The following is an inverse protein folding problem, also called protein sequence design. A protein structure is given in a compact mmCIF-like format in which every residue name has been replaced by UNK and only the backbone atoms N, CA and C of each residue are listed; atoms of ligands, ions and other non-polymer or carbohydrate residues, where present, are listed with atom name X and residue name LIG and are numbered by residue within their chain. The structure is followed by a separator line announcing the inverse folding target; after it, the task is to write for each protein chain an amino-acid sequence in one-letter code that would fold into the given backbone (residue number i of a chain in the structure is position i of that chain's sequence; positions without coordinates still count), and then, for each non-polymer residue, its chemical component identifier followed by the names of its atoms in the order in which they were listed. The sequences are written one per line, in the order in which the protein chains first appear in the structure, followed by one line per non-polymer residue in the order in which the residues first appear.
data_IF_296996585598
#
_entry.id   IF_296996585598
#
_cell.length_a   1.000
_cell.length_b   1.000
_cell.length_c   1.000
_cell.angle_alpha   90.00
_cell.angle_beta   90.00
_cell.angle_gamma   90.00
#
_symmetry.space_group_name_H-M   'P 1'
#
loop_
_entity.id
_entity.type
_entity.pdbx_description
1 polymer ?
#
# COMPACT_ATOMS: atom_id res chain seq x y z
N UNK A 1 -2.21 13.84 20.90
CA UNK A 1 -2.33 12.75 20.33
C UNK A 1 -0.88 11.72 20.14
N UNK A 2 -1.53 9.89 20.32
CA UNK A 2 -0.01 9.25 19.85
C UNK A 2 0.95 10.05 19.07
N UNK A 3 2.08 9.82 18.67
CA UNK A 3 2.79 9.49 17.94
C UNK A 3 3.65 8.54 17.23
N UNK A 4 3.82 8.43 16.49
CA UNK A 4 4.39 6.90 15.65
C UNK A 4 5.64 6.04 16.37
N UNK A 5 5.50 4.61 17.05
CA UNK A 5 6.27 4.51 18.03
C UNK A 5 8.27 4.24 17.23
N UNK A 6 7.59 4.29 15.73
CA UNK A 6 9.05 4.02 14.93
C UNK A 6 9.34 4.74 14.07
N UNK A 7 10.53 5.59 13.89
CA UNK A 7 10.71 7.00 13.12
C UNK A 7 11.72 6.29 12.38
N UNK A 8 11.98 5.33 11.89
CA UNK A 8 13.05 4.40 10.70
C UNK A 8 12.53 5.38 9.66
N UNK A 9 13.32 6.01 8.82
CA UNK A 9 13.14 6.80 7.36
C UNK A 9 12.50 5.15 5.99
N UNK A 10 11.91 5.86 5.89
CA UNK A 10 10.95 4.79 4.70
C UNK A 10 12.00 5.02 3.35
N UNK A 11 12.92 3.89 3.03
CA UNK A 11 13.68 4.00 1.49
C UNK A 11 12.62 3.12 0.86
N UNK A 12 12.24 3.86 -0.28
CA UNK A 12 12.08 3.35 -1.39
C UNK A 12 12.99 2.79 -2.25
N UNK A 13 13.12 1.37 -2.65
CA UNK A 13 13.77 1.24 -3.83
C UNK A 13 13.74 1.50 -5.23
N UNK A 14 12.27 1.72 -5.47
CA UNK A 14 12.15 2.33 -6.59
C UNK A 14 10.57 3.52 -6.21
N UNK A 15 10.98 4.36 -7.31
CA UNK A 15 9.71 5.49 -6.93
C UNK A 15 8.46 5.16 -7.61
N UNK A 16 8.58 4.88 -8.99
CA UNK A 16 7.80 4.70 -10.14
C UNK A 16 6.77 3.57 -9.75
N UNK A 17 5.45 4.05 -9.94
CA UNK A 17 4.37 3.14 -9.40
C UNK A 17 4.03 2.28 -10.30
N UNK A 18 4.20 1.41 -9.93
CA UNK A 18 4.23 -0.21 -10.10
C UNK A 18 5.22 -0.87 -11.50
N UNK A 19 5.02 -2.12 -12.00
CA UNK A 19 5.54 -2.93 -12.98
C UNK A 19 4.63 -2.62 -14.17
N UNK A 20 5.00 -1.73 -15.19
CA UNK A 20 3.55 -1.66 -16.23
C UNK A 20 4.18 -2.42 -17.07
N UNK A 21 3.29 -3.02 -17.90
CA UNK A 21 3.19 -4.25 -18.68
C UNK A 21 3.41 -3.53 -20.14
N UNK A 22 3.92 -4.64 -20.56
CA UNK A 22 5.00 -4.32 -21.89
C UNK A 22 4.14 -4.00 -23.46
N UNK A 23 4.28 -2.90 -23.71
CA UNK A 23 3.47 -2.45 -24.81
C UNK A 23 2.29 -1.71 -24.57
N UNK A 24 1.53 -1.54 -22.57
CA UNK A 24 0.78 -1.26 -22.35
C UNK A 24 0.33 0.21 -22.43
N UNK A 25 1.41 1.03 -22.69
CA UNK A 25 1.40 2.69 -23.62
C UNK A 25 0.98 2.81 -24.56
N UNK A 26 0.97 2.24 -25.52
CA UNK A 26 0.54 1.87 -26.80
C UNK A 26 -0.68 1.37 -27.20
N UNK A 27 -1.35 0.28 -26.45
CA UNK A 27 -2.57 -0.03 -26.65
C UNK A 27 -3.79 -0.35 -25.84
N UNK A 28 -4.92 0.59 -26.34
CA UNK A 28 -5.45 1.08 -25.39
C UNK A 28 -6.58 -0.28 -24.44
N UNK A 29 -6.71 -1.35 -25.59
CA UNK A 29 -7.17 -2.91 -25.26
C UNK A 29 -6.10 -3.34 -23.90
N UNK A 30 -4.98 -3.16 -23.57
CA UNK A 30 -3.90 -3.70 -22.72
C UNK A 30 -4.09 -3.08 -21.45
N UNK A 31 -4.29 -3.89 -20.50
CA UNK A 31 -4.18 -3.28 -19.14
C UNK A 31 -2.60 -2.47 -18.52
N UNK A 32 -2.87 -1.56 -17.94
CA UNK A 32 -1.44 -1.79 -17.53
C UNK A 32 -0.49 -2.51 -16.27
N UNK A 33 -1.54 -3.06 -15.75
CA UNK A 33 -1.36 -3.88 -14.37
C UNK A 33 -0.26 -4.99 -15.12
N UNK A 34 0.68 -5.49 -14.60
CA UNK A 34 1.98 -6.37 -14.78
C UNK A 34 1.77 -7.54 -14.84
N UNK A 35 2.55 -8.40 -16.51
CA UNK A 35 2.05 -9.66 -17.13
C UNK A 35 3.32 -10.11 -17.38
N UNK A 36 3.79 -11.41 -17.11
CA UNK A 36 4.93 -12.16 -17.61
C UNK A 36 5.34 -12.09 -18.75
N UNK A 37 5.98 -11.63 -19.67
CA UNK A 37 5.79 -11.83 -21.31
C UNK A 37 6.49 -13.18 -21.45
N UNK A 38 5.61 -13.74 -22.65
CA UNK A 38 6.56 -15.66 -22.13
C UNK A 38 6.90 -15.55 -23.96
N UNK A 39 6.36 -14.70 -24.98
CA UNK A 39 7.10 -14.57 -26.27
C UNK A 39 8.52 -14.36 -26.49
N UNK A 40 8.60 -15.96 -27.52
CA UNK A 40 10.14 -15.99 -28.04
C UNK A 40 11.32 -14.78 -28.03
N UNK A 41 10.53 -13.67 -29.01
CA UNK A 41 11.34 -12.57 -29.22
C UNK A 41 10.95 -11.49 -28.17
N UNK A 42 10.12 -11.75 -27.23
CA UNK A 42 10.12 -10.41 -26.44
C UNK A 42 11.35 -9.59 -25.76
N UNK A 43 11.81 -8.88 -26.48
CA UNK A 43 12.96 -7.58 -25.61
C UNK A 43 12.90 -7.96 -24.15
N UNK A 44 11.58 -7.59 -23.53
CA UNK A 44 11.62 -7.25 -22.02
C UNK A 44 12.19 -8.60 -21.39
N UNK A 45 11.36 -9.73 -21.72
CA UNK A 45 11.89 -11.12 -21.84
C UNK A 45 13.41 -11.25 -21.55
N UNK A 46 13.90 -11.15 -22.70
CA UNK A 46 15.38 -11.06 -22.69
C UNK A 46 16.03 -9.96 -21.88
N UNK A 47 15.43 -9.56 -21.35
CA UNK A 47 16.13 -8.65 -19.99
C UNK A 47 17.49 -7.42 -21.14
N UNK A 48 16.59 -6.84 -22.27
CA UNK A 48 17.53 -5.93 -23.14
C UNK A 48 17.29 -4.34 -22.28
N UNK A 49 18.41 -3.66 -22.44
CA UNK A 49 18.52 -2.78 -22.06
C UNK A 49 17.52 -1.26 -23.00
N UNK A 50 17.21 -0.55 -22.00
CA UNK A 50 16.01 0.22 -22.47
C UNK A 50 14.94 0.37 -22.26
N UNK A 51 14.34 -1.21 -22.33
CA UNK A 51 13.65 -1.61 -21.94
C UNK A 51 12.69 -1.96 -20.50
N UNK A 52 11.58 -1.94 -20.60
CA UNK A 52 10.77 -2.37 -19.07
C UNK A 52 11.39 -3.05 -18.23
N UNK A 53 11.31 -2.76 -16.95
CA UNK A 53 12.18 -3.50 -15.94
C UNK A 53 11.38 -4.54 -15.62
N UNK A 54 11.42 -5.80 -15.24
CA UNK A 54 10.67 -7.28 -14.15
C UNK A 54 10.74 -7.07 -13.00
N UNK A 55 9.66 -7.43 -12.17
CA UNK A 55 9.52 -7.20 -11.25
C UNK A 55 10.43 -8.66 -10.57
N UNK A 56 11.13 -8.26 -9.13
CA UNK A 56 12.13 -9.22 -9.25
C UNK A 56 12.15 -8.92 -7.39
N UNK A 57 13.02 -9.81 -6.78
CA UNK A 57 12.96 -9.44 -5.21
C UNK A 57 13.71 -8.62 -4.74
N UNK A 58 15.17 -8.37 -5.72
CA UNK A 58 15.72 -7.14 -5.06
C UNK A 58 15.26 -5.77 -4.86
N UNK A 59 13.73 -5.92 -5.79
CA UNK A 59 12.97 -4.75 -5.33
C UNK A 59 12.06 -4.17 -4.34
N UNK A 60 12.08 -5.61 -3.21
CA UNK A 60 11.42 -5.74 -2.21
C UNK A 60 11.79 -4.65 -1.14
N UNK A 61 10.94 -4.02 -0.45
CA UNK A 61 11.17 -3.08 0.84
C UNK A 61 11.69 -3.84 1.97
N UNK A 62 12.27 -2.94 2.62
CA UNK A 62 12.77 -3.58 4.23
C UNK A 62 11.83 -4.20 4.76
N UNK A 63 11.72 -5.26 5.57
CA UNK A 63 10.75 -6.38 6.46
C UNK A 63 10.17 -4.87 7.38
N UNK A 64 10.92 -4.39 7.74
CA UNK A 64 10.50 -3.59 9.30
C UNK A 64 9.25 -2.16 8.66
N UNK A 65 9.99 -1.39 7.45
CA UNK A 65 9.37 -0.52 6.71
C UNK A 65 8.52 -0.59 5.82
N UNK A 66 7.69 -1.51 5.26
CA UNK A 66 7.00 -2.63 4.52
C UNK A 66 5.74 -2.53 4.80
N UNK A 67 4.68 -1.93 3.79
CA UNK A 67 3.34 -1.35 4.40
C UNK A 67 3.26 -0.14 5.50
N UNK A 68 4.15 0.65 5.71
CA UNK A 68 4.01 1.31 6.15
C UNK A 68 3.71 3.06 5.32
N UNK A 69 2.58 3.88 6.00
CA UNK A 69 2.21 4.86 5.27
C UNK A 69 3.33 6.03 5.67
N UNK A 70 3.32 7.44 4.68
CA UNK A 70 4.16 8.01 5.01
C UNK A 70 4.24 9.10 6.08
N UNK A 71 3.00 8.19 7.43
CA UNK A 71 2.69 9.45 8.25
C UNK A 71 3.29 8.12 9.87
N UNK A 72 3.88 7.50 8.71
CA UNK A 72 4.80 6.41 10.40
C UNK A 72 4.16 5.22 10.21
N UNK A 73 2.77 5.20 10.28
CA UNK A 73 1.91 4.14 10.76
C UNK A 73 1.90 2.95 9.70
N UNK A 74 0.94 1.58 10.48
CA UNK A 74 0.98 0.69 9.40
C UNK A 74 -0.76 1.18 8.94
N UNK A 75 -1.58 1.05 7.81
CA UNK A 75 -2.84 1.28 7.26
C UNK A 75 -3.69 -0.21 8.19
N UNK A 76 -5.16 -0.10 8.52
CA UNK A 76 -5.36 -0.93 9.16
C UNK A 76 -6.96 -0.98 8.76
N UNK A 77 -7.46 -1.45 8.28
CA UNK A 77 -9.14 -1.49 7.62
C UNK A 77 -10.35 -2.03 8.86
N UNK A 78 -11.13 -0.52 8.75
CA UNK A 78 -12.11 -1.05 9.77
C UNK A 78 -13.12 -1.26 9.34
N UNK A 79 -13.82 -2.06 9.29
CA UNK A 79 -15.39 -2.87 8.95
C UNK A 79 -16.22 -2.44 9.81
N UNK A 80 -16.22 -3.19 10.73
CA UNK A 80 -17.12 -3.39 12.20
C UNK A 80 -16.61 -2.54 13.34
N UNK A 81 -17.58 -2.15 14.51
CA UNK A 81 -17.17 -1.61 15.72
C UNK A 81 -16.34 -2.84 16.57
N UNK A 82 -16.10 -4.25 16.50
CA UNK A 82 -15.18 -4.80 17.28
C UNK A 82 -13.81 -4.39 16.41
N UNK A 83 -13.38 -4.33 15.44
CA UNK A 83 -11.92 -3.76 14.98
C UNK A 83 -11.59 -2.83 15.24
N UNK A 84 -11.97 -1.84 16.44
CA UNK A 84 -11.96 -0.80 16.71
C UNK A 84 -11.32 -1.14 18.26
N UNK A 85 -12.02 -2.10 18.98
CA UNK A 85 -11.46 -2.77 20.03
C UNK A 85 -10.10 -3.12 20.42
N UNK A 86 -9.91 -4.00 19.16
CA UNK A 86 -8.27 -4.51 18.64
C UNK A 86 -7.62 -3.36 18.64
N UNK A 87 -7.90 -1.75 18.52
CA UNK A 87 -6.36 -0.86 18.03
C UNK A 87 -6.07 0.06 18.94
N UNK A 88 -7.01 -0.22 20.26
CA UNK A 88 -7.00 0.22 21.80
C UNK A 88 -5.71 -0.11 22.03
N UNK A 89 -5.06 -1.21 21.94
CA UNK A 89 -3.70 -1.46 22.34
C UNK A 89 -2.66 -1.07 21.43
N UNK A 90 -3.24 -0.50 20.03
CA UNK A 90 -1.59 -0.61 18.91
C UNK A 90 -1.91 1.11 18.69
N UNK A 91 -2.38 1.85 19.49
CA UNK A 91 -2.60 3.06 19.02
C UNK A 91 -1.47 3.94 18.21
N UNK A 92 0.17 3.23 18.69
CA UNK A 92 1.27 4.17 18.17
C UNK A 92 1.53 3.72 17.19
N UNK A 93 1.05 2.67 16.55
CA UNK A 93 1.45 1.31 15.62
C UNK A 93 0.89 0.97 14.36
N UNK A 94 -0.96 1.43 14.28
CA UNK A 94 -1.79 1.38 13.45
C UNK A 94 -2.59 2.49 13.26
N UNK A 95 -2.79 3.53 11.71
CA UNK A 95 -3.56 4.49 11.59
C UNK A 95 -5.13 3.92 10.99
N UNK A 96 -5.74 4.12 11.44
CA UNK A 96 -7.45 3.28 10.99
C UNK A 96 -7.82 4.11 9.35
N UNK A 97 -8.33 2.86 8.41
CA UNK A 97 -8.42 3.36 7.34
C UNK A 97 -10.25 2.78 7.41
N UNK A 98 -11.50 3.99 7.31
CA UNK A 98 -12.62 2.68 7.66
C UNK A 98 -12.53 2.78 6.11
N UNK A 99 -13.52 1.48 6.04
CA UNK A 99 -14.19 0.85 4.70
C UNK A 99 -14.85 1.56 3.81
N UNK A 100 -14.78 1.49 3.02
CA UNK A 100 -15.50 2.28 1.91
C UNK A 100 -17.07 2.03 1.83
N UNK A 101 -17.35 0.71 2.16
CA UNK A 101 -18.97 -0.05 2.31
C UNK A 101 -19.85 1.01 3.35
N UNK A 102 -19.04 1.56 4.01
CA UNK A 102 -19.65 2.29 5.14
C UNK A 102 -20.18 3.62 5.14
N UNK A 103 -21.45 3.71 5.41
CA UNK A 103 -22.21 4.92 5.20
C UNK A 103 -21.99 6.33 5.86
N UNK A 104 -22.12 7.59 5.80
CA UNK A 104 -21.70 8.33 5.95
C UNK A 104 -21.85 8.86 7.92
N UNK A 105 -23.26 8.54 8.17
CA UNK A 105 -23.83 8.35 9.66
C UNK A 105 -22.99 7.52 10.40
N UNK A 106 -22.45 6.46 10.16
CA UNK A 106 -21.58 5.13 10.70
C UNK A 106 -20.30 6.09 10.72
N UNK A 107 -19.71 6.49 9.71
CA UNK A 107 -18.47 7.07 9.78
C UNK A 107 -18.01 8.02 10.69
N UNK A 108 -19.38 8.98 11.07
CA UNK A 108 -19.17 10.11 12.06
C UNK A 108 -19.63 9.38 13.27
N UNK A 109 -20.49 8.59 13.77
CA UNK A 109 -20.34 7.68 15.19
C UNK A 109 -18.72 7.08 15.14
N UNK A 110 -18.44 6.06 14.27
CA UNK A 110 -16.83 5.66 14.86
C UNK A 110 -15.19 7.14 14.90
N UNK A 111 -15.70 8.15 13.96
CA UNK A 111 -14.68 9.22 14.29
C UNK A 111 -15.05 9.63 15.44
N UNK A 112 -16.10 9.88 16.38
CA UNK A 112 -16.47 10.73 17.84
C UNK A 112 -16.35 9.63 18.88
N UNK A 113 -16.24 8.39 18.67
CA UNK A 113 -15.99 7.40 19.53
C UNK A 113 -14.59 6.81 19.69
N UNK A 114 -13.46 7.12 18.45
CA UNK A 114 -12.41 7.28 18.63
C UNK A 114 -11.47 8.18 19.55
N UNK A 115 -11.92 9.41 19.31
CA UNK A 115 -11.12 10.54 19.58
C UNK A 115 -11.12 10.65 21.31
N UNK A 116 -12.03 10.19 21.73
CA UNK A 116 -11.97 9.85 23.60
C UNK A 116 -11.27 8.92 23.76
N UNK A 117 -11.00 7.97 23.36
CA UNK A 117 -10.06 6.88 23.95
C UNK A 117 -8.85 7.13 23.89
N UNK A 118 -8.08 7.94 22.92
CA UNK A 118 -6.41 8.46 22.18
C UNK A 118 -6.17 9.06 23.22
N UNK A 119 -7.53 10.60 23.92
CA UNK A 119 -6.92 11.39 25.60
C UNK A 119 -5.90 10.39 26.43
#
# INVERSE_FOLDING_TARGET
MAGPADKRKIVKKRMKRGFRRFQADRFKRMAQSWRKPVGIDCAVRRKFKGYNIQPSIGYGSNKKTKYRLKNGFYKFLVQSPADLEMLLMHNEKYAIEIAHNIGAKKKKKKKKTFIPLCS
#
